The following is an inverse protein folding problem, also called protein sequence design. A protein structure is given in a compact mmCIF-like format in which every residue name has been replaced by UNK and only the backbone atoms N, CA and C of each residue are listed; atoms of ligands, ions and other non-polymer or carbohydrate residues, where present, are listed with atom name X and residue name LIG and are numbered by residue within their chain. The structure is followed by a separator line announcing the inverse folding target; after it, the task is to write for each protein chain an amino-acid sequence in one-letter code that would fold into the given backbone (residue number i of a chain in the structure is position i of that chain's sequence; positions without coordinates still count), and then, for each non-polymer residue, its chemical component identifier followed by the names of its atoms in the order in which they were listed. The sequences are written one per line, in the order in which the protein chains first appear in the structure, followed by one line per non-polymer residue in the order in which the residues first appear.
data_IF_092605416791
#
_entry.id   IF_092605416791
#
_cell.length_a   1.000
_cell.length_b   1.000
_cell.length_c   1.000
_cell.angle_alpha   90.00
_cell.angle_beta   90.00
_cell.angle_gamma   90.00
#
_symmetry.space_group_name_H-M   'P 1'
#
loop_
_entity.id
_entity.type
_entity.pdbx_description
1 polymer ?
#
# COMPACT_ATOMS: atom_id res chain seq x y z
N UNK A 1 32.31 29.67 44.32
CA UNK A 1 31.79 28.17 43.67
C UNK A 1 30.42 27.92 44.72
N UNK A 2 29.44 29.14 44.34
CA UNK A 2 28.10 28.92 44.63
C UNK A 2 27.32 30.01 43.73
N UNK A 3 27.57 31.19 42.84
CA UNK A 3 26.74 31.75 41.57
C UNK A 3 26.46 31.35 40.42
N UNK A 4 26.71 29.83 40.32
CA UNK A 4 26.34 29.81 38.11
C UNK A 4 25.01 28.45 38.22
N UNK A 5 24.26 28.37 39.79
CA UNK A 5 23.39 27.22 39.34
C UNK A 5 21.92 27.70 39.42
N UNK A 6 21.51 28.60 39.68
CA UNK A 6 20.32 29.23 39.76
C UNK A 6 19.56 29.75 38.32
N UNK A 7 20.50 30.13 37.61
CA UNK A 7 19.86 30.97 36.09
C UNK A 7 19.56 29.62 34.79
N UNK A 8 19.03 28.32 35.19
CA UNK A 8 19.34 27.16 34.64
C UNK A 8 17.76 26.48 35.03
N UNK A 9 17.46 26.84 36.10
CA UNK A 9 15.86 26.27 36.65
C UNK A 9 14.54 27.49 36.38
N UNK A 10 15.07 28.50 35.51
CA UNK A 10 13.79 29.58 35.38
C UNK A 10 13.42 29.71 34.35
N UNK A 11 13.91 28.91 33.35
CA UNK A 11 14.20 28.95 31.20
C UNK A 11 12.93 27.59 31.32
N UNK A 12 12.30 26.65 32.08
CA UNK A 12 11.81 25.64 31.73
C UNK A 12 9.92 25.46 31.98
N UNK A 13 9.76 27.15 32.28
CA UNK A 13 8.49 27.14 32.39
C UNK A 13 7.64 28.21 31.70
N UNK A 14 7.97 28.83 30.69
CA UNK A 14 6.84 29.14 29.62
C UNK A 14 7.51 28.46 28.00
N UNK A 15 6.78 27.18 28.16
CA UNK A 15 6.94 26.33 26.88
C UNK A 15 5.70 27.32 26.54
N UNK A 16 4.53 28.25 25.39
CA UNK A 16 3.27 28.50 24.97
C UNK A 16 2.71 26.61 24.69
N UNK A 17 1.87 26.43 25.66
CA UNK A 17 0.45 25.73 25.78
C UNK A 17 0.12 25.48 24.12
N UNK A 18 -0.04 25.35 22.82
CA UNK A 18 -0.57 25.02 22.06
C UNK A 18 0.34 24.29 21.18
N UNK A 19 0.07 22.99 20.89
CA UNK A 19 0.60 21.85 20.38
C UNK A 19 -0.29 20.60 19.94
N UNK A 20 -0.90 20.53 21.36
CA UNK A 20 -1.54 18.47 21.78
C UNK A 20 -2.59 18.26 21.03
N UNK A 21 -3.28 19.05 20.53
CA UNK A 21 -4.37 18.75 19.76
C UNK A 21 -4.40 18.02 18.25
N UNK A 22 -3.58 19.52 17.59
CA UNK A 22 -2.81 18.86 16.93
C UNK A 22 -1.80 17.81 16.38
N UNK A 23 -0.86 17.54 17.45
CA UNK A 23 -0.38 16.34 17.19
C UNK A 23 -0.98 15.10 17.42
N UNK A 24 -1.96 15.20 18.41
CA UNK A 24 -2.87 14.09 18.69
C UNK A 24 -3.81 13.74 17.83
N UNK A 25 -3.90 15.02 17.04
CA UNK A 25 -5.01 14.39 14.91
C UNK A 25 -4.32 14.37 14.47
N UNK A 26 -2.51 14.43 13.90
CA UNK A 26 -2.10 13.92 13.13
C UNK A 26 -1.54 12.28 13.78
N UNK A 27 -1.35 11.99 15.47
CA UNK A 27 -1.12 10.70 15.51
C UNK A 27 -2.38 10.05 15.62
N UNK A 28 -3.91 10.33 15.60
CA UNK A 28 -4.90 9.73 14.98
C UNK A 28 -5.42 9.28 13.52
N UNK A 29 -5.17 10.11 12.68
CA UNK A 29 -4.65 10.07 11.39
C UNK A 29 -3.86 9.18 10.74
N UNK A 30 -2.45 9.10 11.66
CA UNK A 30 -2.09 7.83 11.87
C UNK A 30 -2.08 6.43 12.02
N UNK A 31 -3.71 6.35 12.69
CA UNK A 31 -3.96 5.25 13.13
C UNK A 31 -4.42 3.73 11.91
N UNK A 32 -5.70 4.45 11.44
CA UNK A 32 -6.15 3.53 9.70
C UNK A 32 -4.81 2.94 9.56
N UNK A 33 -5.01 1.41 8.84
CA UNK A 33 -4.00 1.06 8.08
C UNK A 33 -3.78 1.43 6.83
N UNK A 34 -4.98 1.80 6.07
CA UNK A 34 -4.96 2.04 5.01
C UNK A 34 -6.57 3.65 4.45
N UNK A 35 -6.27 4.25 3.29
CA UNK A 35 -6.50 5.19 3.27
C UNK A 35 -7.98 4.60 2.26
N UNK A 36 -7.36 3.68 1.11
CA UNK A 36 -8.25 3.64 0.19
C UNK A 36 -8.19 1.98 0.00
N UNK A 37 -8.81 1.02 -0.42
CA UNK A 37 -9.21 -0.45 -0.95
C UNK A 37 -10.20 -0.30 -2.30
N UNK A 38 -9.23 -0.46 -3.63
CA UNK A 38 -9.84 -0.57 -4.58
C UNK A 38 -9.35 -1.75 -5.95
N UNK A 39 -10.36 -1.88 -6.27
CA UNK A 39 -10.54 -2.78 -7.53
C UNK A 39 -10.23 -2.24 -8.88
N UNK A 40 -9.11 -2.52 -9.74
CA UNK A 40 -8.81 -1.97 -10.90
C UNK A 40 -9.42 -3.58 -11.72
N UNK A 41 -10.05 -3.35 -12.85
CA UNK A 41 -10.06 -3.93 -14.18
C UNK A 41 -9.97 -3.19 -15.15
N UNK A 42 -9.67 -4.30 -16.63
CA UNK A 42 -9.33 -4.31 -17.49
C UNK A 42 -10.82 -3.68 -18.59
N UNK A 43 -10.71 -2.69 -19.11
CA UNK A 43 -11.78 -2.63 -20.15
C UNK A 43 -11.27 -2.07 -21.64
N UNK A 44 -12.19 -2.66 -22.37
CA UNK A 44 -11.83 -2.67 -23.93
C UNK A 44 -12.36 -1.14 -24.27
N UNK A 45 -11.71 -0.18 -24.74
CA UNK A 45 -11.74 1.31 -25.43
C UNK A 45 -12.82 0.62 -26.99
N UNK A 46 -13.80 1.20 -26.42
CA UNK A 46 -14.91 1.31 -27.89
C UNK A 46 -14.36 1.43 -29.71
N UNK A 47 -13.36 2.67 -29.53
CA UNK A 47 -12.94 2.92 -30.68
C UNK A 47 -11.35 2.34 -30.97
N UNK A 48 -10.98 1.14 -30.23
CA UNK A 48 -9.82 0.84 -30.06
C UNK A 48 -9.42 -0.80 -30.04
N UNK A 49 -8.27 -1.00 -30.16
CA UNK A 49 -7.74 -2.22 -29.67
C UNK A 49 -7.52 -3.02 -28.51
N UNK A 50 -6.46 -1.59 -28.06
CA UNK A 50 -6.35 -1.42 -26.37
C UNK A 50 -7.22 -1.55 -25.46
N UNK A 51 -6.97 -1.89 -24.31
CA UNK A 51 -7.62 -2.41 -22.58
C UNK A 51 -7.14 -0.99 -22.10
N UNK A 52 -8.02 -0.13 -21.06
CA UNK A 52 -8.01 0.77 -20.62
C UNK A 52 -7.95 0.44 -19.00
N UNK A 53 -7.05 0.47 -17.91
CA UNK A 53 -7.51 0.07 -16.67
C UNK A 53 -8.44 1.15 -15.80
N UNK A 54 -9.73 0.49 -15.19
CA UNK A 54 -10.51 1.40 -14.84
C UNK A 54 -11.20 0.95 -13.19
N UNK A 55 -11.02 1.85 -12.54
CA UNK A 55 -11.61 1.73 -10.76
C UNK A 55 -13.04 1.15 -11.42
N UNK A 56 -12.81 -0.41 -10.66
CA UNK A 56 -14.87 -0.99 -10.85
C UNK A 56 -15.07 -1.09 -9.15
N UNK A 57 -14.72 -0.99 -8.12
CA UNK A 57 -14.50 -0.80 -6.56
C UNK A 57 -13.35 0.05 -5.88
N UNK A 58 -14.32 0.24 -5.06
CA UNK A 58 -13.57 1.75 -3.94
C UNK A 58 -14.23 1.19 -2.52
N UNK A 59 -13.52 1.10 -1.22
CA UNK A 59 -13.89 1.13 -0.11
C UNK A 59 -12.88 1.88 1.02
N UNK A 60 -13.14 3.11 1.80
CA UNK A 60 -14.27 3.36 1.76
C UNK A 60 -15.24 3.70 0.65
N UNK A 61 -16.98 3.69 0.72
CA UNK A 61 -17.41 4.46 -0.65
C UNK A 61 -17.21 5.84 -0.10
N UNK A 62 -17.16 7.16 -1.10
CA UNK A 62 -16.91 8.57 -0.99
C UNK A 62 -18.41 8.87 -0.22
N UNK A 63 -17.69 9.13 1.22
CA UNK A 63 -18.23 9.56 2.12
C UNK A 63 -18.17 11.13 2.41
N UNK A 64 -18.76 12.02 2.02
CA UNK A 64 -18.34 13.50 2.11
C UNK A 64 -17.57 14.17 3.23
N UNK A 65 -16.10 14.83 2.72
CA UNK A 65 -15.16 15.19 3.68
C UNK A 65 -15.10 16.31 2.70
N UNK A 66 -14.41 17.32 3.47
CA UNK A 66 -14.00 19.04 3.24
C UNK A 66 -13.94 19.35 1.75
N UNK A 67 -14.25 20.49 1.13
CA UNK A 67 -13.99 20.37 -0.37
C UNK A 67 -11.92 20.65 -0.68
N UNK A 68 -11.11 21.29 0.17
CA UNK A 68 -9.85 21.38 -0.42
C UNK A 68 -9.03 19.70 -0.30
N UNK A 69 -9.25 19.18 0.49
CA UNK A 69 -8.88 17.71 0.28
C UNK A 69 -9.20 17.01 -0.54
N UNK A 70 -10.20 17.18 -1.24
CA UNK A 70 -11.21 16.12 -2.32
C UNK A 70 -9.78 16.57 -3.92
N UNK A 71 -9.41 17.33 -3.98
CA UNK A 71 -9.13 17.67 -5.67
C UNK A 71 -8.02 16.32 -5.06
N UNK A 72 -6.68 16.47 -4.55
CA UNK A 72 -5.29 15.84 -4.27
C UNK A 72 -5.80 14.55 -3.98
N UNK A 73 -6.48 14.50 -3.06
CA UNK A 73 -7.28 12.56 -3.10
C UNK A 73 -8.22 11.96 -4.22
N UNK A 74 -8.40 13.19 -5.62
CA UNK A 74 -9.14 12.48 -6.35
C UNK A 74 -8.50 12.51 -7.71
N UNK A 75 -7.18 13.06 -8.24
CA UNK A 75 -6.55 12.88 -8.92
C UNK A 75 -5.33 12.04 -8.65
N UNK A 76 -5.07 11.74 -7.03
CA UNK A 76 -4.52 10.28 -6.95
C UNK A 76 -5.39 9.25 -7.04
N UNK A 77 -6.60 9.28 -6.92
CA UNK A 77 -7.61 8.16 -7.66
C UNK A 77 -7.74 8.02 -8.71
N UNK A 78 -7.33 9.42 -9.74
CA UNK A 78 -7.49 8.76 -10.94
C UNK A 78 -6.33 7.95 -11.87
N UNK A 79 -5.05 8.46 -11.01
CA UNK A 79 -3.78 7.98 -11.43
C UNK A 79 -3.99 6.13 -11.12
N UNK A 80 -4.55 5.97 -9.95
CA UNK A 80 -3.92 4.42 -9.40
C UNK A 80 -4.24 3.07 -10.63
N UNK A 81 -5.55 3.32 -11.35
CA UNK A 81 -5.57 2.32 -12.20
C UNK A 81 -4.14 2.24 -13.08
N UNK A 82 -3.86 3.36 -13.63
CA UNK A 82 -2.57 3.42 -14.12
C UNK A 82 -1.59 2.25 -13.92
N UNK A 83 -0.94 3.26 -12.51
CA UNK A 83 -0.21 2.04 -11.76
C UNK A 83 -0.62 0.88 -11.43
N UNK A 84 -2.03 0.34 -11.53
CA UNK A 84 -2.14 -1.07 -11.20
C UNK A 84 -2.07 -2.03 -12.66
N UNK A 85 -1.91 -1.25 -13.44
CA UNK A 85 -1.87 -1.55 -14.98
C UNK A 85 -0.87 -0.80 -15.69
N UNK A 86 0.32 -0.96 -15.69
CA UNK A 86 1.54 0.12 -15.97
C UNK A 86 1.66 -0.67 -17.79
N UNK A 87 1.22 -1.72 -17.83
CA UNK A 87 1.57 -2.34 -19.07
C UNK A 87 -0.10 -3.07 -19.38
N UNK A 88 -0.61 -2.23 -19.40
CA UNK A 88 -2.36 -2.44 -19.82
C UNK A 88 -2.86 -2.42 -21.50
N UNK A 89 -1.62 -1.73 -22.06
CA UNK A 89 -1.59 -2.08 -23.59
C UNK A 89 -1.44 -3.67 -24.24
N UNK A 90 -0.20 -4.35 -23.34
CA UNK A 90 0.20 -5.55 -23.25
C UNK A 90 -0.46 -6.44 -23.17
N UNK A 91 -1.66 -6.18 -22.63
CA UNK A 91 -2.44 -7.52 -22.24
C UNK A 91 -3.25 -8.33 -23.28
N UNK A 92 -3.75 -9.60 -22.72
CA UNK A 92 -4.30 -9.93 -24.05
C UNK A 92 -5.60 -10.94 -22.41
N UNK A 93 -6.92 -11.54 -22.90
CA UNK A 93 -7.58 -12.44 -22.05
C UNK A 93 -6.56 -14.21 -21.83
N UNK A 94 -6.52 -14.29 -20.86
CA UNK A 94 -5.65 -15.35 -20.83
C UNK A 94 -6.71 -16.66 -19.57
N UNK A 95 -6.08 -17.61 -20.20
CA UNK A 95 -6.84 -18.93 -19.39
C UNK A 95 -6.50 -19.19 -18.03
N UNK A 96 -5.29 -19.13 -17.76
CA UNK A 96 -4.28 -19.09 -16.41
C UNK A 96 -3.60 -17.79 -16.00
N UNK A 97 -3.67 -17.83 -14.84
CA UNK A 97 -2.61 -16.73 -14.44
C UNK A 97 -2.17 -16.85 -12.92
N UNK A 98 -0.70 -16.94 -12.95
CA UNK A 98 -0.30 -17.18 -11.20
C UNK A 98 -0.43 -15.42 -10.85
N UNK A 99 -1.06 -15.63 -9.58
CA UNK A 99 -1.04 -14.19 -9.02
C UNK A 99 -0.03 -13.89 -8.82
N UNK A 100 0.44 -12.44 -8.66
CA UNK A 100 1.64 -11.32 -9.01
C UNK A 100 1.14 -10.32 -7.50
N UNK A 101 2.04 -10.06 -6.94
CA UNK A 101 1.89 -9.21 -5.73
C UNK A 101 3.10 -8.32 -5.88
N UNK A 102 2.90 -6.75 -6.42
CA UNK A 102 3.66 -5.52 -6.16
C UNK A 102 3.58 -4.50 -5.80
N UNK A 103 4.54 -3.32 -5.92
CA UNK A 103 4.10 -2.19 -5.12
C UNK A 103 4.05 -0.87 -5.85
N UNK A 104 3.74 0.60 -5.41
CA UNK A 104 3.87 2.02 -6.37
C UNK A 104 3.44 2.64 -4.88
N UNK A 105 4.59 3.38 -5.62
CA UNK A 105 4.11 4.93 -4.96
C UNK A 105 3.99 5.95 -5.48
N UNK A 106 3.27 6.43 -4.78
CA UNK A 106 2.71 7.92 -5.05
C UNK A 106 3.24 9.60 -4.71
N UNK A 107 3.74 10.23 -5.21
CA UNK A 107 4.59 11.04 -4.05
C UNK A 107 3.51 12.71 -4.76
N UNK A 108 3.16 13.43 -3.64
CA UNK A 108 2.34 14.55 -3.78
C UNK A 108 3.41 15.45 -3.59
N UNK A 109 2.84 16.53 -4.15
CA UNK A 109 3.78 17.75 -4.56
C UNK A 109 4.34 18.15 -3.33
N UNK A 110 4.07 17.95 -1.89
CA UNK A 110 4.65 18.12 -0.91
C UNK A 110 5.81 16.74 -0.24
N UNK A 111 5.92 16.57 -1.25
CA UNK A 111 7.01 15.27 -1.25
C UNK A 111 6.42 14.10 -0.26
N UNK A 112 5.07 14.14 0.32
CA UNK A 112 4.42 12.78 0.92
C UNK A 112 4.50 11.69 -0.14
N UNK A 113 4.62 10.98 0.63
CA UNK A 113 4.22 9.38 0.16
C UNK A 113 2.99 8.46 0.66
N UNK A 114 2.60 7.97 -0.56
CA UNK A 114 1.62 6.91 -0.49
C UNK A 114 1.96 6.04 -1.04
N UNK A 115 1.42 4.57 0.00
CA UNK A 115 2.10 3.10 -1.14
C UNK A 115 0.76 2.53 -1.49
N UNK A 116 0.97 2.15 -2.99
CA UNK A 116 -0.22 1.09 -3.51
C UNK A 116 0.30 -0.82 -3.42
N UNK A 117 -0.30 -1.17 -2.75
CA UNK A 117 0.33 -2.33 -2.30
C UNK A 117 -0.86 -3.24 -3.51
N UNK A 118 -0.06 -4.24 -4.12
CA UNK A 118 -0.91 -4.76 -5.56
C UNK A 118 -1.53 -6.46 -5.13
N UNK A 119 -2.16 -7.16 -5.37
CA UNK A 119 -2.45 -8.39 -6.05
C UNK A 119 -3.13 -8.23 -7.25
N UNK A 120 -2.30 -8.65 -8.23
CA UNK A 120 -2.97 -9.04 -9.87
C UNK A 120 -3.43 -10.41 -9.39
N UNK A 121 -4.59 -10.30 -9.69
CA UNK A 121 -4.96 -12.05 -9.99
C UNK A 121 -6.40 -12.40 -11.19
N UNK A 122 -6.20 -13.65 -11.41
CA UNK A 122 -7.10 -13.55 -11.92
C UNK A 122 -8.85 -13.85 -11.59
N UNK A 123 -9.91 -13.34 -12.14
CA UNK A 123 -11.32 -13.36 -11.64
C UNK A 123 -11.68 -14.72 -11.72
N UNK A 124 -12.57 -14.88 -10.91
CA UNK A 124 -13.29 -16.51 -11.35
C UNK A 124 -14.20 -16.67 -12.39
N UNK A 125 -14.31 -17.93 -13.09
CA UNK A 125 -15.07 -17.89 -14.19
C UNK A 125 -14.23 -19.31 -15.34
N UNK A 126 -14.97 -19.09 -16.24
CA UNK A 126 -14.72 -20.58 -17.22
C UNK A 126 -13.99 -19.83 -18.25
N UNK A 127 -13.06 -20.06 -19.07
CA UNK A 127 -11.88 -19.08 -20.48
C UNK A 127 -11.83 -18.34 -20.11
N UNK A 128 -11.02 -17.78 -21.09
CA UNK A 128 -10.19 -16.43 -21.27
C UNK A 128 -10.83 -15.05 -20.73
N UNK A 129 -9.75 -14.82 -19.89
CA UNK A 129 -10.32 -13.54 -19.38
C UNK A 129 -9.24 -12.44 -19.03
N UNK A 130 -9.30 -11.51 -18.34
CA UNK A 130 -8.43 -10.36 -17.77
C UNK A 130 -8.51 -10.06 -16.30
N UNK A 131 -7.07 -10.25 -15.74
CA UNK A 131 -6.79 -10.00 -14.46
C UNK A 131 -7.20 -8.94 -13.89
N UNK A 132 -7.90 -8.79 -12.85
CA UNK A 132 -8.14 -7.88 -11.85
C UNK A 132 -7.26 -7.65 -11.28
N UNK A 133 -6.93 -6.38 -10.32
CA UNK A 133 -5.95 -5.68 -9.40
C UNK A 133 -6.74 -5.67 -8.10
N UNK A 134 -6.40 -5.89 -7.03
CA UNK A 134 -6.99 -5.69 -5.85
C UNK A 134 -5.52 -4.64 -5.50
N UNK A 135 -6.06 -3.56 -5.17
CA UNK A 135 -4.94 -2.41 -4.12
C UNK A 135 -5.01 -1.72 -2.80
N UNK A 136 -4.77 -1.63 -1.89
CA UNK A 136 -4.63 -1.03 -0.99
C UNK A 136 -4.17 0.29 -1.01
N UNK A 137 -3.98 1.57 -0.53
CA UNK A 137 -3.45 2.25 -0.59
C UNK A 137 -3.14 2.82 0.44
N UNK A 138 -2.26 3.29 1.31
CA UNK A 138 -1.89 3.53 2.92
C UNK A 138 -0.38 4.62 2.81
N UNK A 139 -0.37 5.27 3.95
CA UNK A 139 0.53 6.01 4.23
C UNK A 139 1.98 4.89 4.81
N UNK A 140 1.12 4.20 5.28
CA UNK A 140 1.91 3.10 6.22
C UNK A 140 3.22 2.24 5.07
N UNK A 141 4.76 2.18 5.23
CA UNK A 141 5.18 1.49 4.40
C UNK A 141 5.61 0.06 4.85
N UNK A 142 4.57 -0.62 4.65
CA UNK A 142 4.81 -2.01 5.39
C UNK A 142 4.14 -2.99 4.86
N UNK A 143 4.83 -3.07 4.19
CA UNK A 143 5.27 -4.31 2.36
C UNK A 143 4.10 -5.86 3.39
N UNK A 144 5.09 -6.44 4.17
CA UNK A 144 4.52 -8.01 4.32
C UNK A 144 3.26 -7.68 5.32
N UNK A 145 2.77 -6.72 6.08
CA UNK A 145 1.53 -6.51 6.89
C UNK A 145 0.61 -6.19 5.62
N UNK A 146 0.99 -5.43 4.30
CA UNK A 146 -0.27 -5.65 3.71
C UNK A 146 0.14 -6.65 2.74
N UNK A 147 1.01 -7.19 2.12
CA UNK A 147 0.66 -8.52 1.74
C UNK A 147 0.20 -9.63 2.43
N UNK A 148 -0.02 -9.91 3.66
CA UNK A 148 -0.36 -10.62 4.63
C UNK A 148 -2.20 -10.01 3.59
N UNK A 149 -2.42 -9.03 4.42
CA UNK A 149 -3.93 -8.94 3.96
C UNK A 149 -4.36 -8.73 2.91
N UNK A 150 -3.31 -8.74 1.76
CA UNK A 150 -3.60 -9.19 0.28
C UNK A 150 -3.69 -10.94 -0.23
N UNK A 151 -3.10 -11.56 0.80
CA UNK A 151 -3.18 -13.35 1.04
C UNK A 151 -5.07 -13.48 1.28
N UNK A 152 -5.42 -12.60 2.48
CA UNK A 152 -6.68 -13.21 3.06
C UNK A 152 -7.43 -12.22 1.88
N UNK A 153 -7.28 -11.52 1.25
CA UNK A 153 -8.18 -11.01 0.41
C UNK A 153 -8.16 -11.84 -0.82
N UNK A 154 -7.05 -12.80 -1.31
CA UNK A 154 -7.42 -13.49 -1.99
C UNK A 154 -7.90 -14.81 -2.36
N UNK A 155 -7.99 -15.41 -0.96
CA UNK A 155 -8.43 -16.34 -0.36
C UNK A 155 -9.83 -16.00 -0.01
N UNK A 156 -10.18 -14.97 0.05
CA UNK A 156 -11.90 -14.80 -0.25
C UNK A 156 -12.32 -14.31 -1.31
N UNK A 157 -11.53 -14.13 -2.30
CA UNK A 157 -11.80 -13.89 -3.47
C UNK A 157 -12.57 -14.86 -4.08
N UNK A 158 -11.60 -16.47 -3.66
CA UNK A 158 -11.65 -17.47 -4.77
C UNK A 158 -13.22 -17.86 -3.99
N UNK A 159 -14.04 -18.10 -2.62
CA UNK A 159 -14.82 -18.02 -2.40
C UNK A 159 -16.02 -17.21 -2.95
N UNK A 160 -15.74 -16.13 -2.75
CA UNK A 160 -17.19 -15.54 -2.97
C UNK A 160 -16.34 -13.33 -3.23
N UNK A 161 -16.71 -13.21 -4.24
CA UNK A 161 -16.16 -11.41 -4.00
C UNK A 161 -16.86 -10.36 -3.06
N UNK A 162 -18.14 -11.15 -2.72
CA UNK A 162 -18.68 -10.39 -1.66
C UNK A 162 -17.84 -10.51 0.01
N UNK A 163 -17.16 -10.99 0.06
CA UNK A 163 -16.57 -11.30 1.44
C UNK A 163 -15.12 -10.85 1.69
N UNK A 164 -14.95 -10.09 0.42
CA UNK A 164 -13.63 -9.03 0.74
C UNK A 164 -14.00 -7.89 1.15
N UNK A 165 -15.67 -7.35 1.27
CA UNK A 165 -15.87 -5.78 1.70
C UNK A 165 -15.75 -6.01 3.45
N UNK A 166 -15.95 -6.92 3.65
CA UNK A 166 -16.12 -7.18 5.35
C UNK A 166 -14.97 -7.77 5.60
N UNK A 167 -13.63 -8.18 4.90
CA UNK A 167 -12.75 -8.58 5.76
C UNK A 167 -11.79 -6.52 5.54
N UNK A 168 -12.40 -5.83 4.45
CA UNK A 168 -11.49 -4.47 4.31
C UNK A 168 -12.01 -4.05 5.22
N UNK A 169 -13.32 -4.19 5.61
CA UNK A 169 -14.51 -3.35 7.28
C UNK A 169 -13.45 -3.31 8.61
N UNK A 170 -12.80 -5.37 8.93
CA UNK A 170 -12.60 -5.48 9.74
C UNK A 170 -10.73 -4.91 9.98
N UNK A 171 -10.32 -5.05 9.11
CA UNK A 171 -9.00 -4.11 8.78
C UNK A 171 -9.21 -2.89 9.06
N UNK A 172 -9.70 -2.42 8.29
CA UNK A 172 -10.22 -0.62 8.47
C UNK A 172 -10.26 -0.17 9.71
N UNK A 173 -10.88 -0.58 10.59
CA UNK A 173 -11.45 -0.80 11.92
C UNK A 173 -10.13 -1.22 13.34
N UNK A 174 -9.23 -2.29 12.40
CA UNK A 174 -8.30 -1.90 13.40
C UNK A 174 -7.22 -1.50 13.70
N UNK A 175 -6.47 -1.38 14.65
CA UNK A 175 -5.28 -0.25 14.75
C UNK A 175 -4.31 -0.56 14.55
N UNK A 176 -3.60 0.15 14.02
CA UNK A 176 -2.00 -0.17 13.19
C UNK A 176 -0.84 -0.75 14.10
N UNK A 177 -0.36 -1.93 14.17
CA UNK A 177 0.43 -2.64 15.27
C UNK A 177 1.78 -1.95 15.47
N UNK A 178 2.37 -1.51 16.54
CA UNK A 178 3.31 -0.95 17.28
C UNK A 178 4.33 -1.79 17.01
N UNK A 179 5.69 -1.34 16.93
CA UNK A 179 6.91 -2.00 15.96
C UNK A 179 7.20 -3.28 16.86
N UNK A 180 7.47 -4.38 16.17
CA UNK A 180 7.21 -5.66 16.89
C UNK A 180 6.25 -6.10 17.50
N UNK A 181 4.97 -5.82 16.88
CA UNK A 181 3.61 -6.19 17.92
C UNK A 181 2.70 -7.10 16.38
N UNK A 182 1.84 -7.53 17.19
CA UNK A 182 0.80 -8.13 16.16
C UNK A 182 -0.73 -7.90 17.15
N UNK A 183 -1.33 -7.68 15.78
CA UNK A 183 -2.52 -7.15 16.36
C UNK A 183 -3.60 -8.35 15.24
N UNK A 184 -4.94 -8.79 16.23
CA UNK A 184 -5.78 -9.56 15.96
C UNK A 184 -7.09 -8.96 15.24
N UNK A 185 -7.08 -9.55 14.08
CA UNK A 185 -8.48 -9.11 13.25
C UNK A 185 -9.33 -10.44 12.75
N UNK A 186 -10.21 -10.25 13.53
CA UNK A 186 -11.48 -11.31 13.57
C UNK A 186 -12.40 -11.17 12.09
N UNK A 187 -12.40 -12.26 11.48
CA UNK A 187 -13.85 -11.90 10.16
C UNK A 187 -14.18 -13.23 10.05
N UNK A 188 -15.44 -12.86 9.84
CA UNK A 188 -16.35 -14.49 9.54
C UNK A 188 -16.16 -14.87 8.28
N UNK A 189 -15.68 -16.22 8.35
CA UNK A 189 -15.80 -16.82 6.43
C UNK A 189 -16.89 -18.06 6.55
N UNK A 190 -17.90 -17.92 5.41
CA UNK A 190 -18.67 -18.88 5.35
C UNK A 190 -17.82 -20.82 4.93
N UNK A 191 -18.53 -21.26 6.20
CA UNK A 191 -17.85 -22.95 5.74
C UNK A 191 -16.84 -23.09 6.75
N UNK A 192 -16.01 -21.55 7.16
CA UNK A 192 -14.81 -22.14 7.96
C UNK A 192 -14.95 -21.49 9.73
N UNK A 193 -16.11 -20.42 9.45
CA UNK A 193 -16.74 -19.87 10.76
C UNK A 193 -15.81 -18.52 10.89
N UNK A 194 -15.58 -17.93 12.36
CA UNK A 194 -14.67 -17.12 12.89
C UNK A 194 -13.37 -17.23 12.43
N UNK A 195 -12.47 -16.82 11.41
CA UNK A 195 -11.00 -17.03 11.16
C UNK A 195 -10.36 -15.42 12.01
N UNK A 196 -9.50 -16.10 12.79
CA UNK A 196 -8.30 -14.82 13.08
C UNK A 196 -6.89 -14.90 12.48
N UNK A 197 -7.13 -13.43 11.83
CA UNK A 197 -6.13 -13.44 11.05
C UNK A 197 -4.88 -11.91 11.84
N UNK A 198 -3.78 -12.65 12.06
CA UNK A 198 -2.33 -11.81 12.82
C UNK A 198 -1.88 -11.37 11.71
N UNK A 199 -2.07 -9.79 12.10
CA UNK A 199 -0.57 -8.50 11.75
C UNK A 199 0.19 -8.19 12.15
N UNK A 200 1.17 -8.59 11.98
CA UNK A 200 2.68 -8.47 12.99
C UNK A 200 3.17 -7.09 12.27
N UNK A 201 3.54 -6.13 12.55
CA UNK A 201 4.48 -5.16 12.26
C UNK A 201 6.12 -5.53 12.32
N UNK A 202 7.00 -5.72 12.04
CA UNK A 202 8.00 -6.14 11.65
C UNK A 202 9.21 -4.70 12.76
N UNK A 203 10.56 -5.51 13.63
CA UNK A 203 10.87 -5.13 15.24
C UNK A 203 11.57 -3.55 14.26
N UNK A 204 12.10 -4.19 13.05
CA UNK A 204 13.05 -2.66 12.49
C UNK A 204 12.01 -2.20 10.87
N UNK A 205 11.75 -0.64 11.60
CA UNK A 205 10.92 -0.20 10.65
C UNK A 205 11.97 0.80 9.86
N UNK A 206 12.85 0.40 9.60
CA UNK A 206 13.70 1.94 8.81
C UNK A 206 13.37 1.36 6.94
N UNK A 207 13.30 -0.23 6.89
CA UNK A 207 13.04 -0.47 5.70
C UNK A 207 11.64 -1.64 5.18
N UNK A 208 11.01 -1.37 6.16
CA UNK A 208 9.59 -1.79 6.20
C UNK A 208 8.95 -1.85 4.58
N UNK A 209 9.47 -0.73 4.07
CA UNK A 209 8.34 -0.81 2.59
C UNK A 209 9.15 -1.72 1.30
N UNK A 210 10.37 -2.14 1.86
CA UNK A 210 11.24 -2.59 0.66
C UNK A 210 11.37 -4.47 0.83
N UNK A 211 11.32 -5.02 -0.13
CA UNK A 211 11.78 -6.45 -0.09
C UNK A 211 13.09 -6.73 -0.96
N UNK A 212 13.77 -6.80 0.06
CA UNK A 212 15.14 -6.87 0.11
C UNK A 212 15.66 -8.84 -0.99
N UNK A 213 14.53 -9.87 -0.49
CA UNK A 213 14.71 -10.84 -0.97
C UNK A 213 14.49 -11.07 -1.96
N UNK A 214 13.66 -10.38 -3.04
CA UNK A 214 13.33 -10.26 -4.40
C UNK A 214 14.71 -9.26 -4.94
N UNK A 215 15.59 -8.63 -4.13
CA UNK A 215 16.40 -7.65 -4.88
C UNK A 215 17.45 -8.35 -4.80
N UNK A 216 17.68 -9.10 -3.80
CA UNK A 216 19.00 -9.99 -3.88
C UNK A 216 18.98 -11.70 -4.86
N UNK A 217 17.71 -11.83 -4.58
CA UNK A 217 18.12 -12.97 -5.87
C UNK A 217 17.92 -12.38 -7.29
N UNK A 218 17.68 -11.17 -7.28
CA UNK A 218 17.72 -10.85 -8.90
C UNK A 218 18.63 -10.31 -9.30
N UNK A 219 19.58 -9.58 -8.67
CA UNK A 219 21.01 -8.63 -8.65
C UNK A 219 22.13 -9.68 -8.15
N UNK A 220 23.34 -9.69 -8.78
CA UNK A 220 24.20 -10.16 -8.78
C UNK A 220 24.90 -8.85 -7.44
N UNK A 221 25.83 -9.27 -6.89
CA UNK A 221 26.36 -8.46 -5.93
C UNK A 221 27.29 -7.63 -6.45
N UNK A 222 27.80 -7.47 -7.36
CA UNK A 222 28.62 -6.73 -8.16
C UNK A 222 27.67 -5.91 -9.04
N UNK A 223 26.34 -6.08 -9.22
CA UNK A 223 25.19 -5.09 -9.85
C UNK A 223 24.92 -4.29 -8.68
N UNK A 224 24.37 -5.18 -7.36
CA UNK A 224 24.09 -4.22 -6.17
C UNK A 224 25.38 -3.03 -6.07
N UNK A 225 26.29 -3.11 -5.90
CA UNK A 225 27.61 -2.67 -5.60
C UNK A 225 27.39 -0.94 -6.25
N UNK A 226 26.94 -1.55 -7.68
CA UNK A 226 27.26 -0.51 -8.55
C UNK A 226 25.84 0.03 -8.72
N UNK A 227 24.81 -0.08 -8.29
CA UNK A 227 23.40 0.48 -7.84
C UNK A 227 23.63 1.44 -6.88
N UNK A 228 24.39 0.50 -5.69
CA UNK A 228 25.03 1.76 -4.70
C UNK A 228 25.76 2.88 -4.81
N UNK A 229 26.81 2.60 -5.30
CA UNK A 229 27.19 3.98 -5.47
C UNK A 229 27.36 4.47 -6.59
N UNK A 230 26.19 4.43 -7.09
CA UNK A 230 25.47 4.89 -8.36
C UNK A 230 24.15 5.94 -7.46
N UNK A 231 23.50 5.41 -6.31
CA UNK A 231 22.51 6.09 -5.84
C UNK A 231 23.79 7.26 -4.80
N UNK A 232 24.54 6.78 -4.01
CA UNK A 232 25.72 7.43 -3.21
C UNK A 232 26.20 8.67 -3.64
N UNK A 233 25.61 8.59 -5.70
CA UNK A 233 26.48 9.58 -6.18
C UNK A 233 25.31 10.64 -7.15
N UNK A 234 24.47 10.25 -6.10
CA UNK A 234 22.34 11.11 -6.83
C UNK A 234 22.60 10.04 -8.47
N UNK A 235 23.10 9.42 -8.63
CA UNK A 235 22.35 9.57 -10.43
C UNK A 235 21.48 8.62 -10.77
N UNK A 236 20.83 9.31 -11.64
CA UNK A 236 19.64 8.20 -12.29
C UNK A 236 20.25 7.05 -13.18
N UNK A 237 19.31 6.02 -11.41
CA UNK A 237 19.27 4.70 -11.65
C UNK A 237 17.89 4.13 -12.26
N UNK A 238 17.63 3.73 -13.18
CA UNK A 238 16.53 2.78 -14.01
C UNK A 238 16.85 1.13 -14.32
N UNK A 239 15.39 0.24 -13.40
CA UNK A 239 15.78 -0.89 -13.51
C UNK A 239 14.54 -1.14 -14.25
N UNK A 240 14.81 -2.39 -15.13
CA UNK A 240 14.33 -3.03 -15.93
C UNK A 240 13.75 -4.33 -15.96
N UNK A 241 12.91 -4.71 -15.56
CA UNK A 241 12.46 -6.23 -15.23
C UNK A 241 11.12 -6.77 -16.46
N UNK A 242 11.15 -7.85 -16.60
CA UNK A 242 10.12 -8.53 -17.49
C UNK A 242 8.72 -8.65 -16.43
N UNK A 243 8.57 -8.60 -14.88
CA UNK A 243 7.91 -8.80 -13.95
C UNK A 243 7.84 -7.73 -13.34
N UNK A 244 6.24 -7.51 -12.77
CA UNK A 244 5.88 -6.80 -11.67
C UNK A 244 6.32 -6.80 -10.43
N UNK A 245 6.78 -8.54 -9.86
CA UNK A 245 7.02 -8.42 -8.58
C UNK A 245 8.25 -7.95 -8.19
N UNK A 246 8.97 -7.96 -8.89
CA UNK A 246 10.60 -7.16 -8.84
C UNK A 246 10.20 -5.76 -8.55
N UNK A 247 9.12 -4.95 -8.60
CA UNK A 247 8.98 -3.16 -8.13
C UNK A 247 9.02 -3.15 -6.60
N UNK A 248 8.47 -4.10 -6.07
CA UNK A 248 8.84 -4.02 -4.44
C UNK A 248 10.44 -3.95 -3.77
N UNK A 249 11.51 -4.50 -4.98
CA UNK A 249 12.94 -4.35 -5.02
C UNK A 249 13.55 -2.86 -4.93
N UNK A 250 12.53 -2.15 -5.37
CA UNK A 250 13.29 -0.84 -6.15
C UNK A 250 13.26 0.38 -5.49
N UNK A 251 12.21 0.88 -4.62
CA UNK A 251 11.54 1.67 -4.37
C UNK A 251 11.49 1.83 -2.70
#
# INVERSE_FOLDING_TARGET
HSQRLVNVKSRLKQAPRYSSLDRDLIEYQERQLFEYFVVVSLHKKQAGAAYVPELTQQFPLKLEKSFKFMREAEDQLKAIPQFCFPDAKDWAPVQEFTSETFSFVLTGEDGSRRFGYCRRLLPGGKGKRLPEVYCIVSRLGCFSLFSKILDEVEKRRGISPALVQPLMRSVMEAPFPALGKTIIVKNFLPGSGTEVIELCRPLDSRLEHVDFESLFSSLSVRHLVSVFASLLLERRVIFIADRLRYQACYF
#
